data_IF_381920111996
#
_entry.id   IF_381920111996
#
_cell.length_a   1.000
_cell.length_b   1.000
_cell.length_c   1.000
_cell.angle_alpha   90.00
_cell.angle_beta   90.00
_cell.angle_gamma   90.00
#
_symmetry.space_group_name_H-M   'P 1'
#
loop_
_entity.id
_entity.type
_entity.pdbx_description
1 polymer ?
#
# COMPACT_ATOMS: atom_id res chain seq x y z
N UNK A 1 1.40 -8.24 14.81
CA UNK A 1 2.74 -7.76 13.65
C UNK A 1 2.98 -6.48 14.90
N UNK A 2 4.68 -6.34 14.92
CA UNK A 2 4.63 -5.15 15.40
C UNK A 2 5.67 -4.06 14.65
N UNK A 3 5.23 -3.13 13.78
CA UNK A 3 5.23 -2.24 13.23
C UNK A 3 6.67 -1.16 13.33
N UNK A 4 7.07 -1.35 14.57
CA UNK A 4 8.15 -0.33 15.27
C UNK A 4 9.72 -1.25 14.74
N UNK A 5 9.28 -2.57 14.54
CA UNK A 5 10.55 -3.23 14.62
C UNK A 5 10.75 -4.34 12.94
N UNK A 6 9.52 -4.47 12.87
CA UNK A 6 9.51 -4.98 11.15
C UNK A 6 8.47 -4.45 10.11
N UNK A 7 8.85 -4.34 8.95
CA UNK A 7 7.76 -3.97 7.98
C UNK A 7 6.44 -4.74 7.39
N UNK A 8 5.70 -4.02 7.31
CA UNK A 8 3.98 -4.56 6.75
C UNK A 8 4.35 -5.29 5.39
N UNK A 9 3.49 -6.11 5.08
CA UNK A 9 3.92 -6.45 3.59
C UNK A 9 3.98 -5.73 2.55
N UNK A 10 4.69 -6.24 1.18
CA UNK A 10 4.74 -5.46 0.40
C UNK A 10 3.48 -4.58 -0.32
N UNK A 11 3.72 -3.85 -0.69
CA UNK A 11 2.71 -3.01 -1.50
C UNK A 11 2.16 -4.45 -2.99
N UNK A 12 3.06 -4.95 -3.08
CA UNK A 12 2.97 -5.73 -4.45
C UNK A 12 2.60 -7.27 -4.19
N UNK A 13 2.43 -7.39 -2.50
CA UNK A 13 2.00 -8.82 -2.07
C UNK A 13 0.40 -8.63 -2.29
N UNK A 14 -0.31 -9.67 -3.24
CA UNK A 14 -1.76 -9.54 -3.73
C UNK A 14 -2.21 -10.28 -2.24
N UNK A 15 -3.83 -9.60 -1.80
CA UNK A 15 -4.51 -10.37 -0.87
C UNK A 15 -5.55 -10.72 -1.86
N UNK A 16 -5.88 -12.12 -2.36
CA UNK A 16 -6.97 -11.91 -3.27
C UNK A 16 -6.24 -11.42 -4.56
N UNK A 17 -7.48 -10.87 -5.45
CA UNK A 17 -7.29 -9.89 -6.53
C UNK A 17 -6.75 -8.66 -6.08
N UNK A 18 -6.59 -7.74 -5.06
CA UNK A 18 -6.28 -6.93 -4.71
C UNK A 18 -4.63 -6.68 -3.97
N UNK A 19 -4.05 -5.54 -4.80
CA UNK A 19 -2.25 -5.16 -4.18
C UNK A 19 -2.88 -4.34 -3.47
N UNK A 20 -2.06 -3.95 -1.79
CA UNK A 20 -2.18 -2.97 -1.07
C UNK A 20 -3.01 -3.80 0.34
N UNK A 21 -3.71 -4.67 0.02
CA UNK A 21 -5.03 -4.82 0.89
C UNK A 21 -3.86 -5.55 1.75
N UNK A 22 -3.42 -6.81 1.88
CA UNK A 22 -2.60 -7.27 2.92
C UNK A 22 -1.52 -6.32 3.87
N UNK A 23 -1.14 -5.37 3.15
CA UNK A 23 -0.32 -4.10 3.70
C UNK A 23 -1.33 -3.33 4.65
N UNK A 24 -2.33 -3.28 4.53
CA UNK A 24 -2.91 -2.52 4.98
C UNK A 24 -3.66 -2.91 6.37
N UNK A 25 -4.01 -4.63 6.05
CA UNK A 25 -4.50 -4.72 7.01
C UNK A 25 -2.85 -4.77 8.32
N UNK A 26 -2.08 -5.37 7.84
CA UNK A 26 -0.74 -5.57 8.90
C UNK A 26 -0.62 -3.62 9.63
N UNK A 27 -0.98 -2.59 8.59
CA UNK A 27 -0.90 -1.72 9.32
C UNK A 27 -1.98 -1.36 10.50
N UNK A 28 -3.80 -1.74 9.89
CA UNK A 28 -4.77 -1.93 10.48
C UNK A 28 -4.29 -2.28 12.28
N UNK A 29 -4.04 -3.60 12.14
CA UNK A 29 -3.44 -4.59 13.33
C UNK A 29 -2.42 -3.71 14.16
N UNK A 30 -1.77 -3.15 13.47
CA UNK A 30 -0.97 -2.37 14.22
C UNK A 30 -1.22 -1.30 14.87
N UNK A 31 -1.76 -0.21 14.29
CA UNK A 31 -2.46 0.64 14.72
C UNK A 31 -3.42 0.31 15.65
N UNK A 32 -4.47 -0.65 15.91
CA UNK A 32 -5.40 -1.50 16.59
C UNK A 32 -4.08 -1.62 18.39
N UNK A 33 -3.57 -2.33 18.28
CA UNK A 33 -2.73 -2.52 19.47
C UNK A 33 -1.39 -1.35 19.42
N UNK A 34 -1.32 -0.30 19.13
CA UNK A 34 -0.90 0.91 19.50
C UNK A 34 0.76 0.33 19.21
N UNK A 35 1.39 -0.34 18.05
CA UNK A 35 2.30 -0.55 18.01
C UNK A 35 2.64 -0.32 16.12
N UNK A 36 1.85 0.69 15.48
CA UNK A 36 2.24 1.51 14.06
C UNK A 36 3.95 1.63 14.00
N UNK A 37 4.52 2.38 14.70
CA UNK A 37 5.82 3.32 14.92
C UNK A 37 5.61 4.16 13.78
N UNK A 38 6.56 4.38 12.58
CA UNK A 38 6.31 5.64 11.79
C UNK A 38 5.47 5.75 10.81
N UNK A 39 4.99 4.56 11.16
CA UNK A 39 3.74 3.82 9.69
C UNK A 39 2.57 5.04 10.02
N UNK A 40 1.87 5.58 9.22
CA UNK A 40 0.21 5.97 9.11
C UNK A 40 -0.47 5.25 9.03
N UNK A 41 -2.20 5.01 9.77
CA UNK A 41 -3.14 4.87 9.26
C UNK A 41 -4.48 5.35 9.40
N UNK A 42 -5.29 5.47 8.79
CA UNK A 42 -5.11 5.27 7.50
C UNK A 42 -4.45 6.59 6.42
N UNK A 43 -3.49 6.17 5.63
CA UNK A 43 -2.93 7.15 5.17
C UNK A 43 -3.42 7.40 3.90
N UNK A 44 -2.61 8.48 2.70
CA UNK A 44 -2.91 8.40 1.71
C UNK A 44 -3.52 7.17 0.66
N UNK A 45 -2.54 6.18 0.44
CA UNK A 45 -2.76 5.03 -0.39
C UNK A 45 -3.57 3.71 0.36
N UNK A 46 -3.80 4.03 1.84
CA UNK A 46 -5.32 3.33 2.34
C UNK A 46 -6.43 3.89 1.75
N UNK A 47 -6.55 5.18 2.27
CA UNK A 47 -7.60 5.94 1.39
C UNK A 47 -8.06 5.81 0.07
N UNK A 48 -6.86 5.89 -1.05
CA UNK A 48 -7.33 4.92 -2.10
C UNK A 48 -7.62 3.88 -2.42
N UNK A 49 -7.50 2.67 -1.74
CA UNK A 49 -8.00 1.08 -1.82
C UNK A 49 -9.39 1.38 -0.79
N UNK A 50 -10.00 2.17 0.16
CA UNK A 50 -10.78 2.23 0.71
C UNK A 50 -11.84 2.82 -0.33
N UNK A 51 -11.75 4.13 -0.60
CA UNK A 51 -12.40 4.20 -2.09
C UNK A 51 -12.62 3.62 -3.01
N UNK A 52 -11.85 2.78 -3.47
CA UNK A 52 -11.96 1.67 -4.60
C UNK A 52 -13.11 0.76 -4.13
N UNK A 53 -13.14 0.31 -3.42
CA UNK A 53 -13.51 -0.93 -2.76
C UNK A 53 -15.12 -0.16 -1.64
N UNK A 54 -15.27 0.71 -1.92
CA UNK A 54 -16.49 1.82 -0.98
C UNK A 54 -16.58 1.13 0.37
N UNK A 55 -15.28 1.16 1.09
CA UNK A 55 -15.60 0.85 2.26
C UNK A 55 -15.09 2.22 3.44
N UNK A 56 -15.51 2.41 4.30
CA UNK A 56 -14.85 3.22 5.59
C UNK A 56 -13.76 2.86 5.65
N UNK A 57 -12.77 3.97 6.49
CA UNK A 57 -11.71 3.26 7.75
C UNK A 57 -12.55 2.56 8.88
N UNK A 58 -13.47 2.72 9.16
CA UNK A 58 -14.16 2.58 10.59
C UNK A 58 -14.43 0.88 10.33
N UNK A 59 -15.24 0.82 9.45
CA UNK A 59 -16.31 -0.75 9.28
C UNK A 59 -15.00 -1.41 8.81
N UNK A 60 -13.90 -0.91 8.14
CA UNK A 60 -12.42 -1.51 7.69
C UNK A 60 -11.77 -2.04 8.96
N UNK A 61 -11.73 -1.30 9.52
CA UNK A 61 -11.00 -1.38 11.18
C UNK A 61 -11.51 -2.38 12.24
N UNK A 62 -13.39 -2.10 12.16
CA UNK A 62 -13.75 -3.49 12.88
C UNK A 62 -13.60 -4.59 12.14
N UNK A 63 -13.74 -5.19 10.98
CA UNK A 63 -13.68 -5.91 10.00
C UNK A 63 -11.99 -6.74 10.77
N UNK A 64 -10.83 -6.26 10.25
CA UNK A 64 -9.73 -6.31 10.71
C UNK A 64 -9.13 -6.68 12.21
N UNK A 65 -10.16 -6.13 13.13
CA UNK A 65 -9.99 -6.65 14.04
C UNK A 65 -10.37 -8.13 14.68
N UNK A 66 -11.38 -8.66 13.86
CA UNK A 66 -12.11 -9.90 14.27
C UNK A 66 -11.89 -10.93 13.68
N UNK A 67 -11.12 -10.96 12.45
CA UNK A 67 -10.77 -11.35 11.08
C UNK A 67 -9.80 -11.54 10.64
N UNK A 68 -9.16 -12.93 10.49
CA UNK A 68 -7.81 -13.36 9.47
C UNK A 68 -8.13 -13.01 8.52
N UNK A 69 -7.16 -13.00 7.58
CA UNK A 69 -6.82 -12.08 6.54
C UNK A 69 -7.76 -12.80 4.86
N UNK A 70 -8.10 -14.29 5.14
CA UNK A 70 -9.05 -14.17 3.96
C UNK A 70 -10.55 -14.32 4.51
N UNK A 71 -11.01 -14.02 5.71
CA UNK A 71 -11.77 -13.50 6.49
C UNK A 71 -12.32 -11.60 6.30
N UNK A 72 -11.47 -11.02 6.38
CA UNK A 72 -11.57 -10.06 6.02
C UNK A 72 -11.46 -9.78 4.23
N UNK A 73 -10.90 -10.34 3.40
CA UNK A 73 -11.15 -10.26 2.02
C UNK A 73 -12.40 -11.02 1.50
N UNK A 74 -12.70 -11.62 2.12
CA UNK A 74 -14.20 -12.36 2.07
C UNK A 74 -15.39 -11.57 2.42
N UNK A 75 -14.91 -10.46 3.87
CA UNK A 75 -15.95 -9.66 3.47
C UNK A 75 -15.73 -8.04 3.19
N UNK A 76 -14.93 -7.66 2.59
CA UNK A 76 -14.31 -7.26 1.98
C UNK A 76 -15.59 -7.39 0.33
N UNK A 77 -15.27 -8.45 -0.06
CA UNK A 77 -15.98 -9.15 -1.33
C UNK A 77 -17.49 -8.87 -1.50
N UNK A 78 -17.81 -9.16 -0.13
CA UNK A 78 -19.19 -9.11 0.70
C UNK A 78 -19.94 -7.83 0.68
N UNK A 79 -19.08 -6.81 1.35
CA UNK A 79 -19.67 -5.48 1.62
C UNK A 79 -19.32 -4.37 0.98
N UNK A 80 -18.43 -4.91 -0.12
CA UNK A 80 -17.72 -3.65 -1.00
C UNK A 80 -18.56 -3.27 -1.93
N UNK A 81 -17.97 -2.83 -2.91
CA UNK A 81 -18.50 -2.61 -4.64
C UNK A 81 -18.47 -3.40 -5.06
N UNK A 82 -18.78 -4.12 -5.98
CA UNK A 82 -18.45 -5.19 -6.25
C UNK A 82 -17.79 -4.90 -7.94
N UNK A 83 -16.85 -4.98 -7.98
CA UNK A 83 -15.95 -4.47 -9.16
C UNK A 83 -15.51 -5.69 -10.49
N UNK A 84 -15.64 -5.71 -11.49
CA UNK A 84 -14.78 -6.88 -12.36
C UNK A 84 -13.47 -6.55 -12.56
N UNK A 85 -13.23 -7.84 -13.01
CA UNK A 85 -11.81 -8.44 -13.00
C UNK A 85 -10.59 -7.24 -13.07
N UNK A 86 -11.31 -6.20 -14.77
CA UNK A 86 -10.68 -5.41 -15.79
C UNK A 86 -10.02 -4.51 -14.72
N UNK A 87 -11.20 -4.08 -13.84
CA UNK A 87 -11.88 -2.71 -13.08
C UNK A 87 -9.97 -2.95 -12.19
N UNK A 88 -10.56 -4.12 -11.48
CA UNK A 88 -9.60 -4.40 -10.40
C UNK A 88 -7.85 -4.24 -11.13
N UNK A 89 -7.98 -5.56 -11.97
CA UNK A 89 -7.01 -4.86 -13.06
C UNK A 89 -6.24 -3.87 -12.81
N UNK A 90 -7.04 -2.67 -13.69
CA UNK A 90 -6.48 -1.09 -14.03
C UNK A 90 -5.98 -0.45 -12.37
N UNK A 91 -7.27 -1.08 -11.08
CA UNK A 91 -6.80 -0.26 -10.18
C UNK A 91 -5.60 -0.60 -9.80
N UNK A 92 -5.37 -2.06 -10.04
CA UNK A 92 -4.08 -2.17 -9.19
C UNK A 92 -2.46 -1.89 -9.70
N UNK A 93 -2.96 -1.34 -11.37
CA UNK A 93 -1.91 -1.07 -12.16
C UNK A 93 -1.82 0.57 -11.93
N UNK A 94 -3.04 1.30 -11.57
CA UNK A 94 -3.03 2.62 -11.44
C UNK A 94 -2.20 2.81 -9.75
N UNK A 95 -2.19 1.60 -8.88
CA UNK A 95 -2.06 1.82 -7.57
C UNK A 95 -0.18 1.69 -7.82
N UNK A 96 0.37 0.60 -7.85
CA UNK A 96 1.26 0.13 -8.29
C UNK A 96 2.34 1.11 -9.41
N UNK A 97 1.45 2.01 -10.44
CA UNK A 97 2.14 2.78 -10.39
C UNK A 97 2.14 4.65 -10.08
N UNK A 98 1.84 5.07 -8.90
CA UNK A 98 1.18 6.19 -8.40
C UNK A 98 2.87 6.94 -8.04
N UNK A 99 2.77 7.62 -8.50
CA UNK A 99 4.00 8.57 -7.91
C UNK A 99 3.07 9.69 -6.87
N UNK A 100 4.43 10.62 -6.75
CA UNK A 100 4.14 12.26 -6.50
C UNK A 100 3.59 12.53 -7.25
N UNK A 101 2.41 13.52 -7.06
CA UNK A 101 1.45 14.31 -7.81
C UNK A 101 1.48 15.94 -7.41
N UNK A 102 2.37 16.38 -6.82
CA UNK A 102 2.84 17.87 -6.13
C UNK A 102 4.21 17.94 -6.19
N UNK A 103 4.65 19.59 -6.70
CA UNK A 103 6.21 19.63 -6.18
C UNK A 103 6.86 19.05 -4.47
N UNK A 104 5.57 18.94 -3.59
CA UNK A 104 6.05 19.25 -2.00
C UNK A 104 6.40 17.74 -1.90
N UNK A 105 5.38 16.79 -2.73
CA UNK A 105 5.25 15.40 -2.45
C UNK A 105 6.94 14.95 -3.31
N UNK A 106 6.80 15.33 -4.50
CA UNK A 106 8.16 15.24 -4.94
C UNK A 106 9.53 15.58 -4.17
N UNK A 107 9.68 16.48 -3.46
CA UNK A 107 10.52 16.92 -2.57
C UNK A 107 10.79 16.08 -1.32
N UNK A 108 9.80 15.18 -0.73
CA UNK A 108 9.43 14.39 0.33
C UNK A 108 10.00 12.90 -0.38
N UNK A 109 9.49 12.89 -1.85
CA UNK A 109 9.50 11.59 -1.98
C UNK A 109 11.41 11.75 -2.47
N UNK A 110 11.77 12.21 -2.83
CA UNK A 110 13.27 12.96 -3.76
C UNK A 110 14.39 12.47 -2.16
N UNK A 111 13.91 12.94 -1.05
CA UNK A 111 14.66 13.19 0.32
C UNK A 111 14.69 11.70 0.75
N UNK A 112 13.66 11.22 1.14
CA UNK A 112 13.81 9.38 1.24
C UNK A 112 14.48 8.51 0.17
N UNK A 113 14.16 8.90 -0.78
CA UNK A 113 14.81 8.12 -1.76
C UNK A 113 16.63 8.05 -1.78
N UNK A 114 16.97 9.14 -1.77
CA UNK A 114 18.41 9.93 -1.59
C UNK A 114 18.86 9.43 -0.36
N UNK A 115 17.51 9.24 0.70
CA UNK A 115 18.47 8.82 2.14
C UNK A 115 18.91 7.33 1.73
N UNK A 116 17.95 6.91 1.11
CA UNK A 116 18.38 4.90 1.18
C UNK A 116 19.25 4.86 0.22
N UNK A 117 18.72 5.03 -1.28
CA UNK A 117 19.97 5.29 -2.51
C UNK A 117 19.71 6.58 -2.93
N UNK A 118 20.31 7.18 -3.45
CA UNK A 118 20.40 8.25 -4.37
C UNK A 118 20.63 7.93 -5.34
N UNK A 119 21.20 6.47 -6.42
CA UNK A 119 21.64 6.25 -7.33
C UNK A 119 20.69 5.87 -8.21
N UNK A 120 19.22 5.34 -7.49
CA UNK A 120 18.17 4.75 -8.03
C UNK A 120 17.27 5.64 -8.20
N UNK A 121 17.74 6.82 -9.33
CA UNK A 121 16.75 7.81 -10.08
C UNK A 121 15.43 7.43 -10.98
N UNK A 122 15.66 5.65 -11.46
CA UNK A 122 14.89 5.31 -11.49
C UNK A 122 13.44 4.41 -10.95
N UNK A 123 13.50 5.13 -9.59
CA UNK A 123 12.40 4.86 -8.74
C UNK A 123 11.66 6.63 -8.59
N UNK A 124 10.47 6.36 -9.14
CA UNK A 124 9.73 7.16 -9.41
C UNK A 124 8.09 7.08 -8.61
N UNK A 125 7.75 6.02 -8.15
CA UNK A 125 6.86 5.24 -7.53
C UNK A 125 7.06 4.77 -6.28
N UNK A 126 5.35 5.34 -5.27
CA UNK A 126 5.48 4.86 -3.57
C UNK A 126 5.76 3.28 -3.27
N UNK A 127 5.05 2.13 -4.40
CA UNK A 127 5.27 1.28 -4.17
C UNK A 127 6.94 1.05 -4.39
N UNK A 128 7.49 1.27 -5.65
CA UNK A 128 9.12 0.74 -5.53
C UNK A 128 10.09 2.08 -4.70
N UNK A 129 9.38 2.54 -3.57
CA UNK A 129 10.40 3.65 -2.85
C UNK A 129 10.12 2.94 -1.39
N UNK A 130 8.97 2.54 -1.43
CA UNK A 130 8.27 1.64 -0.11
C UNK A 130 9.29 0.35 0.21
N UNK A 131 9.05 -0.65 -1.25
CA UNK A 131 10.06 -1.53 -0.90
C UNK A 131 11.69 -1.64 -0.34
N UNK A 132 11.84 -0.40 -1.47
CA UNK A 132 13.26 -0.23 -1.69
C UNK A 132 13.77 0.18 0.09
N UNK A 133 12.86 1.15 0.52
CA UNK A 133 13.11 1.62 2.03
C UNK A 133 13.54 0.38 2.76
N UNK A 134 12.33 -0.64 2.60
CA UNK A 134 12.02 -1.77 3.73
C UNK A 134 12.90 -3.11 2.93
N UNK A 135 13.93 -2.79 2.68
CA UNK A 135 15.04 -3.59 2.11
C UNK A 135 14.44 -4.46 1.10
N UNK A 136 13.79 -4.45 0.69
CA UNK A 136 13.01 -5.54 -0.45
C UNK A 136 13.91 -5.19 -1.88
N UNK A 137 13.70 -5.84 -2.84
CA UNK A 137 14.13 -5.87 -4.32
C UNK A 137 13.73 -5.26 -5.00
N UNK A 138 14.11 -4.26 -5.28
CA UNK A 138 13.22 -3.39 -6.64
C UNK A 138 14.20 -3.12 -8.29
N UNK A 139 13.26 -3.93 -8.72
CA UNK A 139 13.78 -4.06 -10.25
C UNK A 139 14.13 -2.42 -10.91
N UNK A 140 15.43 -2.62 -11.70
CA UNK A 140 15.25 -1.55 -12.43
C UNK A 140 14.39 -1.05 -13.19
N UNK A 141 13.93 -0.26 -12.98
CA UNK A 141 13.01 0.48 -14.30
C UNK A 141 13.77 0.62 -15.40
N UNK A 142 13.36 -0.49 -16.22
CA UNK A 142 13.84 -0.26 -17.86
C UNK A 142 13.74 1.44 -17.99
N UNK A 143 14.77 2.29 -18.55
CA UNK A 143 14.31 3.54 -19.52
C UNK A 143 12.90 2.96 -20.97
N UNK A 144 11.54 2.53 -20.52
CA UNK A 144 10.83 3.05 -21.74
C UNK A 144 10.71 3.92 -21.86
N UNK A 145 11.08 4.79 -22.66
CA UNK A 145 11.63 4.17 -24.02
C UNK A 145 10.09 4.82 -24.75
N UNK A 146 10.21 6.55 -25.15
CA UNK A 146 9.52 7.28 -25.80
C UNK A 146 7.92 7.15 -25.82
#
# INVERSE_FOLDING_TARGET
>A
MDLRTQFPRSLRDRLGPYVHLGRMIDKCRAHVIGVLGEYRYPCPLDAFLLEFIGINAEDFLHAVRERTDQEVLQWVQTHGTKRSEPEIHEWNTRMLNRGPDTPEKWDYFLEIRNAVDSTRQDVVTWADLLDLEEGRTVSLRSERGN
#
